data_IF_860609716328
#
_entry.id   IF_860609716328
#
_cell.length_a   1.000
_cell.length_b   1.000
_cell.length_c   1.000
_cell.angle_alpha   90.00
_cell.angle_beta   90.00
_cell.angle_gamma   90.00
#
_symmetry.space_group_name_H-M   'P 1'
#
loop_
_entity.id
_entity.type
_entity.pdbx_description
1 polymer ?
#
# COMPACT_ATOMS: atom_id res chain seq x y z
N UNK A 1 7.59 8.60 25.85
CA UNK A 1 6.34 8.45 24.02
C UNK A 1 5.12 7.37 24.25
N UNK A 2 4.28 7.64 23.99
CA UNK A 2 2.74 7.01 24.51
C UNK A 2 2.61 6.92 25.51
N UNK A 3 3.11 7.47 26.75
CA UNK A 3 3.16 6.98 28.54
C UNK A 3 4.29 6.24 28.54
N UNK A 4 5.42 5.59 27.68
CA UNK A 4 7.07 5.20 27.86
C UNK A 4 8.18 5.84 28.13
N UNK A 5 8.93 5.96 28.94
CA UNK A 5 9.92 6.77 29.06
C UNK A 5 10.89 6.16 28.01
N UNK A 6 11.52 6.86 26.88
CA UNK A 6 11.92 6.83 25.70
C UNK A 6 13.50 5.92 25.92
N UNK A 7 13.88 6.11 26.85
CA UNK A 7 15.56 5.70 27.44
C UNK A 7 15.55 4.49 28.30
N UNK A 8 14.26 4.23 29.44
CA UNK A 8 14.12 3.32 29.91
C UNK A 8 13.52 2.11 29.36
N UNK A 9 11.85 2.47 29.13
CA UNK A 9 11.37 1.62 28.33
C UNK A 9 11.29 0.86 26.90
N UNK A 10 12.02 1.88 26.04
CA UNK A 10 12.18 1.62 24.56
C UNK A 10 13.16 1.71 24.13
N UNK A 11 14.52 2.09 24.08
CA UNK A 11 15.49 1.94 23.07
C UNK A 11 16.17 0.71 23.70
N UNK A 12 16.72 -0.05 22.62
CA UNK A 12 17.20 -1.30 23.00
C UNK A 12 16.10 -2.23 23.75
N UNK A 13 15.14 -2.37 23.55
CA UNK A 13 14.15 -3.30 24.74
C UNK A 13 12.70 -3.30 23.77
N UNK A 14 12.73 -2.72 22.24
CA UNK A 14 11.88 -3.06 21.60
C UNK A 14 12.37 -3.13 20.33
N UNK A 15 11.74 -4.01 19.17
CA UNK A 15 11.75 -3.29 17.77
C UNK A 15 11.46 -2.74 17.16
N UNK A 16 12.18 -1.88 15.89
CA UNK A 16 11.30 -1.19 15.27
C UNK A 16 9.55 -0.96 14.74
N UNK A 17 9.77 -2.50 14.42
CA UNK A 17 8.47 -2.99 13.97
C UNK A 17 7.55 -2.56 15.63
N UNK A 18 8.22 -3.06 16.51
CA UNK A 18 6.92 -2.99 18.04
C UNK A 18 6.73 -1.29 17.94
N UNK A 19 7.99 -0.35 17.74
CA UNK A 19 7.81 1.37 17.61
C UNK A 19 7.00 1.45 16.81
N UNK A 20 7.33 0.79 15.58
CA UNK A 20 6.31 0.85 14.70
C UNK A 20 4.56 1.10 14.96
N UNK A 21 4.61 0.00 15.56
CA UNK A 21 2.88 -0.08 15.58
C UNK A 21 2.23 0.36 17.30
N UNK A 22 3.70 0.85 18.32
CA UNK A 22 3.00 1.42 19.40
C UNK A 22 2.96 3.43 18.73
N UNK A 23 3.36 3.62 17.86
CA UNK A 23 2.89 5.07 17.24
C UNK A 23 1.58 5.04 16.76
N UNK A 24 1.34 3.98 15.85
CA UNK A 24 0.21 3.45 14.77
C UNK A 24 -0.95 3.37 15.23
N UNK A 25 -1.14 2.12 16.42
CA UNK A 25 -1.91 1.67 17.08
C UNK A 25 -2.01 2.68 18.57
N UNK A 26 -0.26 3.03 19.16
CA UNK A 26 -1.44 3.72 20.33
C UNK A 26 -0.92 3.01 21.61
N UNK A 27 -0.43 2.06 21.74
CA UNK A 27 -0.24 1.01 22.51
C UNK A 27 1.21 -0.19 21.84
N UNK A 28 1.81 -0.37 22.42
CA UNK A 28 2.75 -1.72 22.47
C UNK A 28 2.07 -2.70 21.78
N UNK A 29 1.92 -3.24 20.46
CA UNK A 29 1.56 -4.35 20.07
C UNK A 29 1.78 -5.54 21.06
N UNK A 30 0.85 -7.03 20.87
CA UNK A 30 1.32 -8.33 21.21
C UNK A 30 2.51 -8.80 20.17
N UNK A 31 2.68 -10.12 20.61
CA UNK A 31 3.78 -10.70 19.53
C UNK A 31 3.54 -11.09 18.22
N UNK A 32 2.04 -11.67 18.72
CA UNK A 32 1.01 -11.55 17.25
C UNK A 32 1.07 -10.43 16.44
N UNK A 33 0.51 -9.57 16.82
CA UNK A 33 0.49 -8.53 16.26
C UNK A 33 1.44 -7.85 15.99
N UNK A 34 2.78 -7.94 16.46
CA UNK A 34 3.63 -7.05 16.05
C UNK A 34 4.65 -8.20 14.46
N UNK A 35 4.35 -9.86 14.75
CA UNK A 35 4.56 -10.15 13.26
C UNK A 35 3.66 -9.48 12.06
N UNK A 36 2.18 -9.66 12.55
CA UNK A 36 1.49 -8.81 11.21
C UNK A 36 1.72 -7.34 10.58
N UNK A 37 2.21 -6.88 11.99
CA UNK A 37 3.13 -5.38 11.50
C UNK A 37 4.11 -5.66 10.52
N UNK A 38 4.90 -6.29 10.88
CA UNK A 38 6.45 -6.58 10.35
C UNK A 38 6.31 -7.22 8.77
N UNK A 39 5.61 -8.07 8.39
CA UNK A 39 4.99 -8.59 7.04
C UNK A 39 4.22 -7.18 6.11
N UNK A 40 3.01 -6.25 7.43
CA UNK A 40 2.34 -5.28 6.59
C UNK A 40 3.98 -4.39 6.08
N UNK A 41 4.85 -4.44 6.75
CA UNK A 41 5.97 -3.37 6.56
C UNK A 41 6.46 -4.04 5.44
N UNK A 42 7.10 -5.07 5.30
CA UNK A 42 8.07 -5.84 4.63
C UNK A 42 7.20 -5.98 2.81
N UNK A 43 6.56 -6.34 2.72
CA UNK A 43 5.73 -6.87 1.31
C UNK A 43 5.39 -5.53 0.86
N UNK A 44 5.85 -4.36 0.95
CA UNK A 44 5.86 -3.24 0.04
C UNK A 44 7.34 -2.67 0.17
N UNK A 45 8.02 -2.95 0.47
CA UNK A 45 9.76 -2.28 0.52
C UNK A 45 10.21 -2.16 -0.59
N UNK A 46 9.47 -3.37 -1.86
CA UNK A 46 10.61 -3.26 -2.89
C UNK A 46 9.21 -3.36 -4.07
N UNK A 47 9.40 -2.96 -4.83
CA UNK A 47 8.66 -2.92 -5.90
C UNK A 47 9.16 -2.68 -7.61
N UNK A 48 10.69 -2.81 -7.89
CA UNK A 48 11.00 -2.71 -8.90
C UNK A 48 11.46 -1.58 -9.65
N UNK A 49 11.35 -0.79 -10.63
CA UNK A 49 12.01 0.16 -11.15
C UNK A 49 10.44 1.01 -11.68
N UNK A 50 9.45 1.67 -10.45
CA UNK A 50 8.30 1.96 -10.79
C UNK A 50 8.83 3.73 -10.36
N UNK A 51 7.66 4.48 -11.04
CA UNK A 51 7.86 6.16 -11.02
C UNK A 51 9.05 6.31 -9.53
N UNK A 52 8.33 6.21 -8.59
CA UNK A 52 8.85 6.61 -7.38
C UNK A 52 10.00 6.29 -7.31
N UNK A 53 10.64 5.07 -7.67
CA UNK A 53 12.08 4.95 -7.58
C UNK A 53 12.65 5.54 -8.54
N UNK A 54 12.29 5.45 -9.96
CA UNK A 54 13.05 6.26 -11.27
C UNK A 54 13.16 8.10 -10.22
N UNK A 55 12.14 8.58 -9.48
CA UNK A 55 11.62 9.93 -9.32
C UNK A 55 13.15 9.84 -8.14
N UNK A 56 12.87 8.98 -7.40
CA UNK A 56 14.45 8.88 -6.13
C UNK A 56 15.64 8.91 -6.83
N UNK A 57 15.90 8.27 -8.00
CA UNK A 57 17.08 8.04 -8.24
C UNK A 57 17.71 9.10 -9.26
N UNK A 58 16.68 9.62 -9.86
CA UNK A 58 17.03 11.31 -10.69
C UNK A 58 17.10 12.31 -9.79
N UNK A 59 16.42 12.52 -9.29
CA UNK A 59 16.57 13.70 -8.03
C UNK A 59 18.01 13.20 -7.10
N UNK A 60 18.39 12.27 -6.86
CA UNK A 60 19.84 12.56 -6.17
C UNK A 60 20.87 12.73 -6.99
N UNK A 61 20.55 12.17 -8.04
CA UNK A 61 21.74 12.53 -9.27
C UNK A 61 21.87 14.03 -9.59
N UNK A 62 20.83 15.01 -9.46
CA UNK A 62 20.73 16.26 -9.54
C UNK A 62 21.14 17.01 -8.14
N UNK A 63 21.01 15.98 -7.23
CA UNK A 63 20.97 16.65 -5.76
C UNK A 63 22.03 16.18 -4.84
N UNK A 64 22.84 15.47 -5.15
CA UNK A 64 23.73 13.78 -4.26
C UNK A 64 24.00 14.64 -3.10
N UNK A 65 23.98 15.97 -2.40
CA UNK A 65 24.54 16.12 -1.27
C UNK A 65 22.70 16.45 -0.47
N UNK A 66 21.28 15.92 -1.19
CA UNK A 66 20.37 16.30 -0.53
C UNK A 66 19.63 14.64 -0.55
N UNK A 67 20.14 13.24 0.26
CA UNK A 67 19.30 12.22 0.02
C UNK A 67 18.14 12.38 0.21
N UNK A 68 17.48 13.37 1.96
CA UNK A 68 15.94 13.37 1.68
C UNK A 68 15.60 14.10 0.49
N UNK A 69 15.82 14.77 0.09
CA UNK A 69 15.46 15.57 -1.40
C UNK A 69 14.66 13.94 -2.04
N UNK A 70 16.20 12.94 -1.95
CA UNK A 70 15.30 12.18 -3.35
C UNK A 70 14.67 10.99 -2.51
N UNK A 71 14.67 11.21 -1.18
CA UNK A 71 13.38 10.20 -0.64
C UNK A 71 11.49 10.49 -0.81
N UNK A 72 11.92 12.35 -0.40
CA UNK A 72 10.83 12.64 -0.51
C UNK A 72 10.25 12.77 -1.91
N UNK A 73 11.04 12.94 -3.42
CA UNK A 73 10.26 12.85 -4.11
C UNK A 73 9.85 11.38 -4.80
N UNK A 74 10.33 10.54 -4.39
CA UNK A 74 10.09 8.86 -4.13
C UNK A 74 8.48 9.14 -3.69
N UNK A 75 8.18 10.15 -2.35
CA UNK A 75 6.88 9.86 -1.25
C UNK A 75 5.65 10.68 -2.15
N UNK A 76 6.35 11.88 -2.23
CA UNK A 76 5.60 12.71 -3.08
C UNK A 76 4.82 11.43 -4.68
N UNK A 77 5.32 10.87 -5.16
CA UNK A 77 4.53 10.04 -6.41
C UNK A 77 3.53 8.87 -5.59
N UNK A 78 3.65 8.66 -4.23
CA UNK A 78 2.80 7.89 -3.65
C UNK A 78 1.62 8.28 -3.51
N UNK A 79 0.92 8.58 -4.40
CA UNK A 79 -0.59 8.67 -5.14
C UNK A 79 -1.99 7.80 -5.09
N UNK A 80 -2.93 8.33 -5.78
CA UNK A 80 -4.08 7.65 -5.16
C UNK A 80 -4.31 6.65 -6.54
N UNK A 81 -3.13 6.33 -7.77
CA UNK A 81 -2.69 5.70 -8.71
C UNK A 81 -1.82 4.64 -8.24
N UNK A 82 -0.53 5.17 -7.68
CA UNK A 82 0.22 4.20 -6.91
C UNK A 82 0.02 4.40 -5.28
N UNK A 83 0.15 3.25 -4.47
CA UNK A 83 0.23 2.81 -3.02
C UNK A 83 -0.89 3.16 -2.70
N UNK A 84 -2.17 4.33 -3.43
CA UNK A 84 -2.99 4.99 -2.21
C UNK A 84 -4.12 3.80 -2.57
N UNK A 85 -4.30 3.00 -3.01
CA UNK A 85 -5.72 2.08 -2.86
C UNK A 85 -5.58 0.98 -1.93
N UNK A 86 -4.65 1.03 -0.85
CA UNK A 86 -5.03 0.55 0.39
C UNK A 86 -5.57 1.27 1.10
N UNK A 87 -5.90 2.92 1.50
CA UNK A 87 -6.78 3.42 1.85
C UNK A 87 -7.69 3.67 1.50
N UNK A 88 -8.23 3.82 0.20
CA UNK A 88 -9.31 3.88 -0.53
C UNK A 88 -10.17 2.23 0.18
N UNK A 89 -9.54 1.28 -0.03
CA UNK A 89 -10.19 -0.19 0.28
C UNK A 89 -10.63 -0.29 1.52
N UNK A 90 -9.44 0.14 2.87
CA UNK A 90 -9.70 0.32 3.57
C UNK A 90 -10.87 1.43 4.40
N UNK A 91 -11.13 2.64 3.27
CA UNK A 91 -12.52 3.58 3.62
C UNK A 91 -14.12 2.56 3.50
N UNK A 92 -13.67 2.07 2.33
CA UNK A 92 -14.90 1.63 1.72
C UNK A 92 -15.42 0.18 2.57
N UNK A 93 -14.28 -0.43 3.05
CA UNK A 93 -14.27 -1.48 4.27
C UNK A 93 -14.89 -0.84 5.37
N UNK A 94 -14.44 -0.33 5.69
CA UNK A 94 -15.02 0.43 7.57
C UNK A 94 -16.32 1.53 7.28
N UNK A 95 -16.60 2.11 6.24
CA UNK A 95 -17.71 2.35 5.77
C UNK A 95 -18.40 1.16 5.55
N UNK A 96 -18.80 0.47 4.88
CA UNK A 96 -19.80 -0.65 4.92
C UNK A 96 -20.16 -1.30 5.67
N UNK A 97 -18.98 -1.64 6.94
CA UNK A 97 -18.96 -2.19 8.04
C UNK A 97 -18.20 -1.41 9.57
N UNK A 98 -19.38 -0.36 9.95
CA UNK A 98 -18.47 0.24 11.00
C UNK A 98 -18.52 -1.11 12.80
N UNK A 99 -17.30 -0.38 12.86
CA UNK A 99 -16.61 -1.87 14.05
C UNK A 99 -17.81 -2.22 15.26
N UNK A 100 -18.85 -1.03 15.34
CA UNK A 100 -20.05 -1.27 16.51
C UNK A 100 -20.83 -2.51 15.97
N UNK A 101 -21.15 -2.46 14.19
CA UNK A 101 -22.16 -3.60 14.02
C UNK A 101 -22.00 -5.11 14.62
N UNK A 102 -23.30 -5.38 14.91
CA UNK A 102 -23.62 -6.85 15.94
C UNK A 102 -23.69 -7.78 14.45
N UNK A 103 -23.32 -8.78 14.54
CA UNK A 103 -23.70 -9.95 14.09
C UNK A 103 -23.99 -9.73 12.58
N UNK A 104 -22.89 -9.04 11.61
CA UNK A 104 -23.16 -8.43 10.13
C UNK A 104 -23.41 -9.97 9.63
N UNK A 105 -24.48 -9.65 8.38
CA UNK A 105 -24.54 -10.45 7.25
C UNK A 105 -23.26 -9.71 6.40
N UNK A 106 -22.36 -10.27 6.15
CA UNK A 106 -20.76 -10.08 5.60
C UNK A 106 -21.29 -9.72 3.70
N UNK A 107 -22.39 -10.99 3.62
CA UNK A 107 -22.65 -11.50 2.29
C UNK A 107 -23.25 -10.24 1.06
N UNK A 108 -24.09 -10.00 2.44
CA UNK A 108 -25.48 -8.61 1.78
C UNK A 108 -24.69 -7.47 2.01
N UNK A 109 -23.73 -7.39 3.12
CA UNK A 109 -22.90 -6.25 3.13
C UNK A 109 -21.92 -6.13 1.52
N UNK A 110 -21.59 -7.22 1.25
CA UNK A 110 -20.37 -7.45 0.10
C UNK A 110 -21.55 -7.11 -1.63
N UNK A 111 -22.61 -7.48 -1.26
CA UNK A 111 -23.52 -7.43 -2.58
C UNK A 111 -23.69 -6.27 -2.67
N UNK A 112 -24.48 -5.36 -1.42
CA UNK A 112 -24.68 -3.74 -1.52
C UNK A 112 -23.43 -3.00 -1.74
N UNK A 113 -22.09 -3.54 -1.62
CA UNK A 113 -20.83 -2.54 -2.03
C UNK A 113 -20.63 -2.87 -3.43
N UNK A 114 -20.74 -4.17 -4.11
CA UNK A 114 -20.46 -4.55 -5.36
C UNK A 114 -21.88 -3.54 -6.23
N UNK A 115 -22.96 -3.36 -6.16
CA UNK A 115 -23.85 -2.78 -6.49
C UNK A 115 -23.46 -1.33 -6.92
N UNK A 116 -23.16 -1.15 -5.54
CA UNK A 116 -22.97 0.85 -5.53
C UNK A 116 -21.99 0.95 -5.94
N UNK A 117 -20.50 0.36 -6.56
CA UNK A 117 -19.62 0.43 -7.33
C UNK A 117 -20.01 0.17 -9.01
N UNK A 118 -20.90 -0.85 -9.10
CA UNK A 118 -21.00 -1.13 -10.72
C UNK A 118 -22.13 0.16 -10.90
N UNK A 119 -23.07 0.64 -9.93
CA UNK A 119 -23.81 1.89 -10.71
C UNK A 119 -22.84 3.01 -11.02
N UNK A 120 -22.12 3.43 -10.34
CA UNK A 120 -20.99 4.42 -10.25
C UNK A 120 -20.32 3.65 -11.84
N UNK A 121 -20.16 2.78 -12.09
CA UNK A 121 -18.93 2.65 -13.31
C UNK A 121 -17.25 2.39 -12.67
N UNK A 122 -17.55 2.33 -11.48
CA UNK A 122 -15.81 2.34 -10.80
C UNK A 122 -15.40 0.94 -10.04
N UNK A 123 -14.22 0.80 -10.36
CA UNK A 123 -13.38 -0.28 -10.11
C UNK A 123 -13.72 -0.28 -8.46
N UNK A 124 -13.62 -1.45 -7.90
CA UNK A 124 -13.71 -1.70 -6.08
C UNK A 124 -12.31 -1.73 -6.01
N UNK A 125 -11.88 -1.03 -5.41
CA UNK A 125 -10.65 -0.62 -4.42
C UNK A 125 -10.26 -2.19 -3.88
N UNK A 126 -8.54 -2.89 -4.21
CA UNK A 126 -8.68 -3.84 -3.25
C UNK A 126 -8.63 -5.13 -3.98
N UNK A 127 -9.68 -5.41 -5.19
CA UNK A 127 -9.68 -6.54 -5.84
C UNK A 127 -9.29 -6.03 -7.19
N UNK A 128 -8.80 -7.44 -8.01
CA UNK A 128 -8.78 -7.29 -9.47
C UNK A 128 -6.79 -6.58 -9.40
N UNK A 129 -6.18 -7.47 -10.56
CA UNK A 129 -4.80 -7.24 -10.53
C UNK A 129 -4.70 -7.19 -12.46
N UNK A 130 -3.68 -6.52 -12.88
CA UNK A 130 -3.05 -6.56 -14.07
C UNK A 130 -2.48 -7.84 -14.95
N UNK A 131 -1.22 -8.14 -13.99
CA UNK A 131 -0.39 -8.91 -13.69
C UNK A 131 -1.16 -10.37 -13.96
N UNK A 132 -1.56 -10.34 -12.19
CA UNK A 132 -2.19 -11.57 -11.59
C UNK A 132 -3.49 -12.06 -11.23
N UNK A 133 -4.16 -12.21 -12.59
CA UNK A 133 -5.42 -12.29 -12.93
C UNK A 133 -6.23 -13.82 -12.04
N UNK A 134 -4.95 -14.78 -11.54
CA UNK A 134 -5.27 -15.78 -11.08
C UNK A 134 -4.95 -15.96 -9.27
N UNK A 135 -4.91 -14.39 -9.30
CA UNK A 135 -4.56 -14.12 -7.65
C UNK A 135 -2.92 -13.58 -7.56
N UNK A 136 -3.03 -12.74 -6.56
CA UNK A 136 -1.82 -12.01 -6.16
C UNK A 136 -1.10 -12.78 -4.78
N UNK A 137 -0.15 -14.00 -5.11
CA UNK A 137 0.30 -13.93 -4.10
C UNK A 137 1.07 -13.30 -2.73
N UNK A 138 0.79 -12.66 -3.26
CA UNK A 138 1.31 -11.50 -1.84
C UNK A 138 0.35 -11.23 -0.86
N UNK A 139 -0.67 -11.08 -1.29
CA UNK A 139 -2.22 -10.99 -0.78
C UNK A 139 -2.63 -12.48 0.03
N UNK A 140 -2.18 -13.77 -0.49
CA UNK A 140 -2.54 -14.98 -0.43
C UNK A 140 -1.70 -15.48 0.44
N UNK A 141 -0.26 -14.73 0.93
CA UNK A 141 0.39 -14.94 2.06
C UNK A 141 0.26 -14.00 3.39
N UNK A 142 -0.27 -12.30 3.19
CA UNK A 142 -0.52 -11.71 3.99
C UNK A 142 -1.74 -12.27 4.58
N UNK A 143 -2.66 -12.78 3.98
CA UNK A 143 -3.94 -13.11 4.85
C UNK A 143 -3.58 -14.77 5.74
N UNK A 144 -2.76 -15.64 4.84
CA UNK A 144 -2.28 -16.35 6.03
C UNK A 144 -1.26 -16.04 7.22
N UNK A 145 -0.76 -15.22 7.06
CA UNK A 145 0.58 -14.15 8.15
C UNK A 145 -1.20 -13.95 9.62
N UNK A 146 -1.78 -13.11 8.35
CA UNK A 146 -3.04 -12.65 9.63
C UNK A 146 -3.60 -13.77 10.47
N UNK A 147 -4.07 -15.33 9.66
CA UNK A 147 -4.81 -16.34 10.24
C UNK A 147 -4.14 -17.00 11.63
N UNK A 148 -2.44 -17.17 10.99
CA UNK A 148 -1.52 -17.33 11.82
C UNK A 148 -1.62 -16.83 13.24
N UNK A 149 -1.50 -15.66 13.20
CA UNK A 149 -1.31 -14.51 13.94
C UNK A 149 -3.07 -14.04 15.09
N UNK A 150 -3.64 -14.70 14.20
CA UNK A 150 -5.05 -14.37 14.59
C UNK A 150 -5.92 -12.59 14.46
N UNK A 151 -5.44 -11.95 13.60
CA UNK A 151 -5.52 -10.57 13.11
C UNK A 151 -6.47 -10.35 11.23
N UNK A 152 -6.64 -12.04 11.42
CA UNK A 152 -7.52 -12.28 10.36
C UNK A 152 -8.67 -12.14 10.98
N UNK A 153 -9.61 -11.01 10.31
CA UNK A 153 -10.72 -10.38 11.47
C UNK A 153 -11.84 -10.16 10.34
N UNK A 154 -12.90 -9.65 11.00
CA UNK A 154 -14.50 -9.26 9.85
C UNK A 154 -13.58 -8.58 8.90
N UNK A 155 -12.89 -7.64 8.67
CA UNK A 155 -12.57 -6.98 7.67
C UNK A 155 -11.78 -7.69 6.34
N UNK A 156 -11.17 -8.35 6.59
CA UNK A 156 -10.60 -9.56 5.91
C UNK A 156 -11.62 -10.42 5.35
N UNK A 157 -12.75 -11.17 5.99
CA UNK A 157 -13.72 -11.87 5.76
C UNK A 157 -14.58 -11.32 4.37
N UNK A 158 -15.40 -9.69 4.82
CA UNK A 158 -16.11 -9.10 3.91
C UNK A 158 -14.91 -9.05 2.83
N UNK A 159 -13.97 -8.19 3.00
CA UNK A 159 -13.22 -8.08 1.59
C UNK A 159 -13.48 -9.48 0.42
N UNK A 160 -13.53 -10.67 1.19
CA UNK A 160 -13.07 -12.18 0.22
C UNK A 160 -14.66 -12.19 -0.30
N UNK A 161 -15.38 -11.92 1.00
CA UNK A 161 -17.16 -11.68 0.23
C UNK A 161 -17.14 -10.75 -0.81
N UNK A 162 -16.47 -9.67 -0.59
CA UNK A 162 -16.68 -8.43 -1.63
C UNK A 162 -16.39 -9.13 -3.37
N UNK A 163 -15.14 -9.77 -3.28
CA UNK A 163 -14.52 -10.58 -4.63
C UNK A 163 -15.25 -11.73 -5.09
N UNK A 164 -16.15 -12.53 -3.75
CA UNK A 164 -16.90 -13.45 -4.45
C UNK A 164 -18.32 -12.92 -5.35
N UNK A 165 -18.56 -11.83 -4.35
CA UNK A 165 -19.72 -11.41 -4.95
C UNK A 165 -19.71 -10.17 -5.96
N UNK A 166 -18.43 -9.85 -6.60
CA UNK A 166 -17.84 -8.99 -7.83
C UNK A 166 -17.43 -10.01 -8.88
N UNK A 167 -17.46 -11.53 -8.69
CA UNK A 167 -17.06 -12.32 -9.29
C UNK A 167 -18.53 -13.24 -9.79
N UNK A 168 -19.14 -13.35 -9.11
CA UNK A 168 -20.53 -13.93 -9.17
C UNK A 168 -21.52 -13.26 -10.25
N UNK A 169 -21.39 -11.69 -10.30
CA UNK A 169 -22.07 -10.42 -10.88
C UNK A 169 -21.29 -10.37 -12.13
N UNK A 170 -20.24 -10.57 -12.33
CA UNK A 170 -19.19 -10.35 -13.51
C UNK A 170 -18.71 -11.21 -14.60
N UNK A 171 -18.90 -12.29 -13.68
CA UNK A 171 -18.71 -13.01 -14.67
C UNK A 171 -17.03 -13.91 -14.68
N UNK A 172 -16.21 -12.92 -14.29
CA UNK A 172 -14.90 -12.90 -14.04
C UNK A 172 -14.20 -12.97 -12.78
N UNK A 173 -13.08 -13.60 -12.71
CA UNK A 173 -12.29 -13.72 -11.48
C UNK A 173 -11.85 -12.33 -11.07
N UNK A 174 -11.55 -11.73 -9.74
CA UNK A 174 -11.31 -10.38 -9.26
C UNK A 174 -10.88 -10.51 -8.02
N UNK A 175 -9.16 -11.06 -8.15
CA UNK A 175 -8.89 -12.00 -6.83
C UNK A 175 -8.52 -10.61 -5.91
N UNK A 176 -8.34 -10.81 -4.70
CA UNK A 176 -7.99 -9.95 -3.82
C UNK A 176 -6.72 -9.62 -4.08
N UNK A 177 -6.35 -8.24 -4.49
CA UNK A 177 -4.84 -7.52 -4.48
C UNK A 177 -4.22 -7.04 -3.47
N UNK A 178 -2.54 -7.30 -3.43
CA UNK A 178 -1.86 -7.15 -2.15
C UNK A 178 -2.05 -5.66 -1.35
N UNK A 179 -2.58 -4.50 -2.32
CA UNK A 179 -3.48 -3.42 -1.51
C UNK A 179 -4.40 -3.59 -0.76
N UNK A 180 -5.54 -4.08 -1.15
CA UNK A 180 -6.71 -5.07 -0.61
C UNK A 180 -5.96 -5.35 0.91
N UNK A 181 -5.55 -6.55 0.79
CA UNK A 181 -4.96 -7.61 1.94
C UNK A 181 -4.70 -6.48 3.16
N UNK A 182 -3.59 -5.70 2.74
CA UNK A 182 -2.79 -4.55 3.52
C UNK A 182 -4.30 -3.77 4.09
N UNK A 183 -5.37 -3.08 3.23
CA UNK A 183 -6.07 -2.49 4.03
C UNK A 183 -7.35 -3.20 4.78
N UNK A 184 -7.30 -4.70 4.41
CA UNK A 184 -8.61 -5.66 5.89
C UNK A 184 -7.92 -5.81 7.02
N UNK A 185 -5.91 -6.41 6.68
CA UNK A 185 -5.31 -6.74 8.03
C UNK A 185 -5.41 -5.22 8.76
N UNK A 186 -4.56 -4.13 8.21
CA UNK A 186 -4.62 -3.03 9.04
C UNK A 186 -5.69 -2.34 9.63
N UNK A 187 -7.26 -2.26 9.01
CA UNK A 187 -8.79 -2.27 9.68
C UNK A 187 -8.71 -3.86 10.54
N UNK A 188 -8.54 -4.42 10.44
CA UNK A 188 -8.60 -5.46 11.84
C UNK A 188 -7.56 -5.55 13.02
N UNK A 189 -6.49 -4.63 12.98
CA UNK A 189 -5.60 -4.12 13.54
C UNK A 189 -6.33 -3.13 14.48
N UNK A 190 -7.31 -2.57 14.00
CA UNK A 190 -7.85 -1.16 14.41
C UNK A 190 -7.75 -0.18 14.09
N UNK A 191 -6.52 0.23 12.90
CA UNK A 191 -6.61 1.29 11.95
C UNK A 191 -7.76 1.86 11.58
N UNK A 192 -7.78 3.14 11.89
CA UNK A 192 -8.49 4.03 10.89
C UNK A 192 -8.03 3.99 9.33
N UNK A 193 -8.94 4.12 8.74
CA UNK A 193 -8.72 3.97 6.93
C UNK A 193 -7.73 4.76 6.46
N UNK A 194 -7.66 6.46 6.87
CA UNK A 194 -6.39 7.24 6.68
C UNK A 194 -5.30 6.66 7.38
N UNK A 195 -5.09 5.49 8.39
CA UNK A 195 -3.41 4.87 8.31
C UNK A 195 -3.62 3.60 7.64
N UNK A 196 -4.53 3.08 6.61
CA UNK A 196 -4.30 2.34 6.21
C UNK A 196 -2.75 2.47 5.21
N UNK A 197 -2.33 3.62 4.78
CA UNK A 197 -1.81 3.58 3.81
C UNK A 197 -0.02 3.71 4.54
N UNK A 198 0.09 4.19 5.93
CA UNK A 198 1.47 4.52 6.52
C UNK A 198 2.57 3.23 6.39
N UNK A 199 1.63 1.67 6.24
CA UNK A 199 2.65 0.84 6.07
C UNK A 199 3.34 0.50 4.58
N UNK A 200 2.89 1.38 3.62
CA UNK A 200 2.81 1.09 2.16
C UNK A 200 4.02 2.55 2.30
N UNK A 201 3.68 3.77 3.19
CA UNK A 201 4.83 4.81 2.91
C UNK A 201 6.24 4.46 3.50
N UNK A 202 6.07 3.73 4.89
CA UNK A 202 7.11 3.45 5.89
C UNK A 202 8.24 2.52 5.05
N UNK A 203 7.55 1.57 4.87
CA UNK A 203 8.62 0.51 3.27
C UNK A 203 8.94 1.26 2.47
N UNK A 204 8.25 1.76 1.73
CA UNK A 204 8.96 2.63 0.78
C UNK A 204 9.44 3.36 0.93
N UNK A 205 9.73 3.82 1.91
CA UNK A 205 10.78 5.01 1.99
C UNK A 205 12.12 4.12 2.55
N UNK A 206 12.21 3.04 2.95
CA UNK A 206 13.19 2.14 3.09
C UNK A 206 13.60 1.71 1.73
N UNK A 207 12.79 1.23 0.70
CA UNK A 207 13.08 0.66 -0.58
C UNK A 207 13.38 2.41 -1.59
N UNK A 208 13.19 3.35 -1.30
CA UNK A 208 13.69 4.33 -1.74
C UNK A 208 14.79 4.81 -1.31
N UNK A 209 15.56 4.59 0.01
CA UNK A 209 16.85 4.81 0.50
C UNK A 209 17.87 3.98 0.10
N UNK A 210 17.05 2.49 -0.33
CA UNK A 210 18.52 1.34 -0.86
C UNK A 210 18.59 1.73 -2.10
N UNK A 211 17.62 2.10 -2.99
CA UNK A 211 17.60 2.34 -4.00
C UNK A 211 18.84 3.67 -4.35
N UNK A 212 18.38 5.13 -3.42
CA UNK A 212 19.47 5.81 -3.69
C UNK A 212 20.85 5.17 -3.31
N UNK A 213 21.04 4.47 -2.31
CA UNK A 213 22.46 3.44 -1.90
C UNK A 213 22.78 2.47 -2.83
N UNK A 214 21.81 1.96 -3.90
CA UNK A 214 22.45 1.32 -5.24
C UNK A 214 23.06 2.46 -6.57
N UNK A 215 22.34 3.49 -6.74
CA UNK A 215 22.75 4.78 -7.53
C UNK A 215 23.88 5.30 -6.90
N UNK A 216 24.09 5.38 -5.55
CA UNK A 216 25.89 5.72 -5.14
C UNK A 216 26.79 4.67 -5.80
N UNK A 217 26.49 3.41 -6.06
CA UNK A 217 27.36 2.39 -6.45
C UNK A 217 27.51 2.28 -7.78
N UNK A 218 26.10 2.25 -8.29
CA UNK A 218 25.99 2.15 -9.59
C UNK A 218 24.96 2.65 -10.16
N UNK A 219 25.58 4.09 -10.64
CA UNK A 219 24.44 5.15 -11.25
C UNK A 219 23.94 5.10 -12.39
N UNK A 220 22.59 5.17 -12.48
CA UNK A 220 21.51 5.02 -13.67
C UNK A 220 20.62 6.05 -14.03
N UNK A 221 21.15 7.00 -13.47
CA UNK A 221 19.79 8.17 -13.89
C UNK A 221 20.58 8.53 -15.32
N UNK A 222 21.62 8.77 -15.64
CA UNK A 222 21.98 9.41 -16.72
C UNK A 222 21.35 8.20 -17.91
N UNK A 223 21.30 6.42 -17.50
CA UNK A 223 20.43 5.83 -18.63
C UNK A 223 19.10 6.28 -19.01
N UNK A 224 18.45 6.43 -17.10
CA UNK A 224 17.03 6.60 -17.32
C UNK A 224 16.64 7.66 -17.88
N UNK A 225 17.26 9.07 -18.32
CA UNK A 225 17.43 9.97 -18.49
C UNK A 225 17.05 9.81 -20.38
N UNK A 226 18.47 8.78 -20.59
CA UNK A 226 18.54 8.77 -22.16
C UNK A 226 17.84 7.38 -22.87
N UNK A 227 17.25 6.49 -21.83
CA UNK A 227 15.85 6.03 -22.06
C UNK A 227 14.73 6.47 -22.46
N UNK A 228 14.19 7.82 -21.34
CA UNK A 228 13.41 8.72 -21.55
C UNK A 228 13.51 9.68 -22.79
N UNK A 229 14.67 10.37 -23.26
CA UNK A 229 14.61 11.09 -24.33
C UNK A 229 14.13 9.97 -25.71
N UNK A 230 15.12 9.02 -25.82
CA UNK A 230 14.81 7.90 -27.14
C UNK A 230 13.43 7.91 -27.54
N UNK A 231 12.11 7.73 -26.18
CA UNK A 231 10.98 6.98 -26.73
C UNK A 231 9.88 8.42 -26.48
N UNK A 232 10.27 9.54 -25.71
CA UNK A 232 9.40 10.51 -25.79
C UNK A 232 9.82 11.58 -26.99
N UNK A 233 8.56 11.62 -27.78
CA UNK A 233 8.20 12.56 -28.73
C UNK A 233 7.72 13.78 -29.02
N UNK A 234 8.24 15.01 -28.62
CA UNK A 234 7.60 16.25 -28.33
C UNK A 234 6.40 16.41 -29.67
N UNK A 235 5.40 16.06 -29.54
CA UNK A 235 4.21 17.02 -30.44
C UNK A 235 3.97 18.22 -30.08
N UNK A 236 4.35 19.52 -31.23
CA UNK A 236 4.10 20.51 -30.41
C UNK A 236 2.34 20.58 -31.22
N UNK A 237 2.11 21.18 -30.08
CA UNK A 237 0.62 22.04 -30.33
C UNK A 237 0.51 23.25 -31.55
N UNK A 238 -0.22 22.29 -32.52
CA UNK A 238 -0.60 22.87 -34.03
C UNK A 238 -0.99 24.07 -34.05
N UNK A 239 0.49 24.80 -33.71
CA UNK A 239 1.08 25.94 -34.68
C UNK A 239 1.17 25.89 -36.21
N UNK A 240 0.55 25.89 -36.87
CA UNK A 240 1.33 26.04 -38.47
C UNK A 240 1.84 27.25 -38.28
N UNK A 241 3.15 26.55 -39.05
CA UNK A 241 4.26 27.62 -39.35
C UNK A 241 3.82 29.09 -40.20
N UNK A 242 3.10 29.84 -39.76
CA UNK A 242 2.74 31.07 -40.48
C UNK A 242 4.05 31.82 -40.50
N UNK A 243 4.46 31.69 -41.41
CA UNK A 243 5.50 32.43 -41.78
C UNK A 243 5.79 32.33 -42.95
#
# INVERSE_FOLDING_TARGET
>A
VRGYDLTEDLVGKITFTQMTALMLLGRLPTPEEARMVDALLTILVEHGMVASVVAARVTYHTAPEAIQGAVAAALLGAGSVHLGSSEWCAKMLQEALPREAESPDLDAIAASVVERYAAVRQRIPGIGHRTHAEGDPRAAVLFQVARETGVYGRYCELLQAIARAAEARGGRRLPVNVTGAIAACASDLGLPWQMAKAFALIGRTLGAMAHVGEEIRNPQARNIDAAIKAVLVYEPDGRSDAR
#
